data_IF_409111300586
#
_entry.id   IF_409111300586
#
_cell.length_a   1.000
_cell.length_b   1.000
_cell.length_c   1.000
_cell.angle_alpha   90.00
_cell.angle_beta   90.00
_cell.angle_gamma   90.00
#
_symmetry.space_group_name_H-M   'P 1'
#
loop_
_entity.id
_entity.type
_entity.pdbx_description
1 polymer ?
#
# COMPACT_ATOMS: atom_id res chain seq x y z
N UNK A 1 2.98 18.49 37.56
CA UNK A 1 3.00 19.03 36.25
C UNK A 1 2.59 17.24 35.23
N UNK A 2 1.46 17.71 34.90
CA UNK A 2 0.90 16.49 34.40
C UNK A 2 0.26 16.56 32.80
N UNK A 3 0.10 17.93 32.56
CA UNK A 3 -0.29 18.55 31.43
C UNK A 3 0.63 18.34 29.90
N UNK A 4 2.24 18.64 31.12
CA UNK A 4 3.47 19.15 30.42
C UNK A 4 3.71 17.60 29.52
N UNK A 5 3.68 16.81 30.65
CA UNK A 5 4.23 15.24 30.13
C UNK A 5 3.02 14.60 29.11
N UNK A 6 1.70 15.47 29.18
CA UNK A 6 0.93 14.75 27.98
C UNK A 6 0.77 15.62 26.74
N UNK A 7 1.40 16.99 26.61
CA UNK A 7 1.77 18.11 25.36
C UNK A 7 3.01 17.11 24.65
N UNK A 8 4.33 16.45 25.55
CA UNK A 8 5.17 15.78 24.39
C UNK A 8 4.82 14.55 24.14
N UNK A 9 4.09 14.08 24.67
CA UNK A 9 3.79 12.15 24.40
C UNK A 9 2.56 12.72 22.89
N UNK A 10 1.70 14.02 23.23
CA UNK A 10 0.95 14.22 21.45
C UNK A 10 2.33 14.69 20.62
N UNK A 11 2.79 15.20 20.71
CA UNK A 11 3.89 15.75 19.78
C UNK A 11 4.45 15.00 19.46
N UNK A 12 5.11 13.49 19.92
CA UNK A 12 5.74 12.52 19.51
C UNK A 12 5.11 11.36 18.50
N UNK A 13 3.58 11.24 18.91
CA UNK A 13 2.34 11.27 18.54
C UNK A 13 1.91 11.58 16.59
N UNK A 14 2.47 12.67 16.78
CA UNK A 14 2.38 13.74 15.47
C UNK A 14 2.89 13.79 14.84
N UNK A 15 4.52 13.21 15.21
CA UNK A 15 6.14 13.61 14.67
C UNK A 15 6.30 12.11 13.81
N UNK A 16 5.90 11.38 14.36
CA UNK A 16 5.87 9.78 14.13
C UNK A 16 4.12 9.37 12.93
N UNK A 17 2.97 10.13 13.08
CA UNK A 17 1.64 10.17 12.43
C UNK A 17 2.35 10.74 10.77
N UNK A 18 3.05 11.96 11.06
CA UNK A 18 3.35 13.43 10.29
C UNK A 18 4.53 12.39 8.62
N UNK A 19 5.16 11.23 9.45
CA UNK A 19 6.16 10.69 8.59
C UNK A 19 5.55 9.28 8.25
N UNK A 20 4.07 8.91 8.83
CA UNK A 20 3.78 7.76 8.51
C UNK A 20 2.82 8.27 7.14
N UNK A 21 2.01 9.44 7.10
CA UNK A 21 1.70 10.17 6.07
C UNK A 21 2.42 10.57 4.89
N UNK A 22 3.74 11.30 5.21
CA UNK A 22 4.41 11.82 3.87
C UNK A 22 4.87 10.55 3.56
N UNK A 23 5.15 9.45 3.71
CA UNK A 23 5.51 8.14 3.15
C UNK A 23 4.27 7.19 2.34
N UNK A 24 2.95 7.58 2.95
CA UNK A 24 1.95 7.02 2.34
C UNK A 24 1.57 8.03 1.32
N UNK A 25 1.78 9.51 0.94
CA UNK A 25 1.70 10.00 -0.31
C UNK A 25 3.13 9.98 -1.11
N UNK A 26 4.23 9.60 -0.53
CA UNK A 26 4.78 9.39 -2.07
C UNK A 26 4.50 7.29 -2.62
N UNK A 27 4.41 7.01 -1.54
CA UNK A 27 3.83 5.51 -2.05
C UNK A 27 2.67 5.68 -3.27
N UNK A 28 1.95 6.59 -2.77
CA UNK A 28 0.26 6.81 -3.49
C UNK A 28 1.01 7.46 -4.81
N UNK A 29 1.98 8.14 -5.19
CA UNK A 29 2.37 9.02 -6.17
C UNK A 29 2.93 8.12 -6.83
N UNK A 30 3.77 7.20 -6.54
CA UNK A 30 4.52 6.34 -7.27
C UNK A 30 3.77 5.00 -7.92
N UNK A 31 3.24 4.52 -7.23
CA UNK A 31 1.77 4.05 -7.62
C UNK A 31 0.92 4.25 -8.88
N UNK A 32 0.82 5.50 -8.93
CA UNK A 32 -0.01 6.53 -9.58
C UNK A 32 0.82 6.18 -11.12
N UNK A 33 2.06 6.51 -10.96
CA UNK A 33 3.28 6.74 -11.81
C UNK A 33 3.22 5.52 -12.61
N UNK A 34 3.05 4.44 -12.23
CA UNK A 34 3.34 3.01 -12.77
C UNK A 34 1.87 2.62 -13.53
N UNK A 35 0.51 3.42 -13.16
CA UNK A 35 -0.81 2.96 -13.39
C UNK A 35 -0.59 3.69 -14.89
N UNK A 36 -0.27 4.75 -14.73
CA UNK A 36 -0.46 6.08 -15.90
C UNK A 36 0.28 5.19 -17.40
N UNK A 37 1.37 4.07 -16.91
CA UNK A 37 2.08 3.83 -18.70
C UNK A 37 1.37 2.47 -18.66
N UNK A 38 0.41 1.89 -17.76
CA UNK A 38 -0.10 0.59 -18.17
C UNK A 38 -1.17 0.93 -19.15
N UNK A 39 -0.98 -0.03 -20.16
CA UNK A 39 -1.98 -0.10 -21.66
C UNK A 39 -3.47 -0.48 -21.05
N UNK A 40 -4.43 0.11 -22.09
CA UNK A 40 -5.93 0.27 -21.93
C UNK A 40 -6.76 -1.00 -20.81
N UNK A 41 -6.03 -2.52 -21.28
CA UNK A 41 -6.31 -3.91 -20.95
C UNK A 41 -6.07 -4.07 -19.69
N UNK A 42 -5.20 -3.36 -19.07
CA UNK A 42 -4.44 -3.67 -17.44
C UNK A 42 -5.53 -3.10 -16.25
N UNK A 43 -5.54 -4.65 -15.68
CA UNK A 43 -6.17 -4.52 -14.29
C UNK A 43 -5.53 -3.75 -13.12
N UNK A 44 -3.70 -3.43 -13.71
CA UNK A 44 -3.28 -2.29 -12.54
C UNK A 44 -3.94 -1.66 -11.60
N UNK A 45 -4.73 -0.61 -12.56
CA UNK A 45 -4.97 0.86 -12.25
C UNK A 45 -6.06 0.38 -10.92
N UNK A 46 -7.15 -0.65 -11.56
CA UNK A 46 -7.75 -1.48 -10.62
C UNK A 46 -7.43 -1.72 -9.55
N UNK A 47 -6.23 -2.80 -9.27
CA UNK A 47 -5.58 -3.22 -8.09
C UNK A 47 -5.09 -1.92 -7.22
N UNK A 48 -4.40 -1.11 -7.85
CA UNK A 48 -3.88 0.14 -7.26
C UNK A 48 -5.00 0.81 -6.51
N UNK A 49 -6.25 1.06 -7.10
CA UNK A 49 -7.30 1.37 -6.11
C UNK A 49 -7.96 0.60 -4.92
N UNK A 50 -7.56 -0.54 -5.13
CA UNK A 50 -8.35 -1.18 -4.42
C UNK A 50 -7.31 -1.04 -3.33
N UNK A 51 -6.22 -1.13 -3.45
CA UNK A 51 -4.74 -0.99 -1.95
C UNK A 51 -4.79 0.51 -1.60
N UNK A 52 -5.53 1.09 -2.11
CA UNK A 52 -5.17 2.97 -1.40
C UNK A 52 -6.87 3.07 -0.89
N UNK A 53 -7.52 1.98 -1.20
CA UNK A 53 -9.13 1.92 -0.29
C UNK A 53 -9.11 1.41 0.77
N UNK A 54 -8.42 0.38 0.21
CA UNK A 54 -8.27 -1.32 1.75
C UNK A 54 -7.02 -1.65 1.74
N UNK A 55 -6.40 -1.30 2.54
CA UNK A 55 -4.94 -1.56 2.83
C UNK A 55 -4.20 -3.07 3.02
N UNK A 56 -5.28 -3.98 3.60
CA UNK A 56 -5.18 -5.39 3.33
C UNK A 56 -5.78 -6.46 2.16
N UNK A 57 -4.85 -5.90 1.32
CA UNK A 57 -5.37 -6.94 -0.37
C UNK A 57 -4.23 -8.04 -0.34
N UNK A 58 -4.89 -9.41 -0.17
CA UNK A 58 -3.89 -10.51 -0.50
C UNK A 58 -4.76 -10.65 -1.57
N UNK A 59 -3.23 -11.60 -2.27
CA UNK A 59 -3.32 -12.34 -3.81
C UNK A 59 -4.75 -13.05 -4.24
N UNK A 60 -5.84 -13.86 -3.31
CA UNK A 60 -6.57 -14.30 -3.50
C UNK A 60 -7.58 -13.37 -3.21
N UNK A 61 -7.78 -12.72 -2.62
CA UNK A 61 -9.10 -11.14 -2.36
C UNK A 61 -9.21 -10.50 -4.02
N UNK A 62 -7.24 -9.67 -4.35
CA UNK A 62 -7.84 -9.21 -5.38
C UNK A 62 -7.91 -9.59 -6.37
N UNK A 63 -7.78 -11.35 -6.65
CA UNK A 63 -8.24 -12.17 -8.11
C UNK A 63 -9.69 -12.11 -7.88
N UNK A 64 -10.22 -12.06 -6.75
CA UNK A 64 -11.80 -12.65 -6.62
C UNK A 64 -12.91 -11.20 -6.98
N UNK A 65 -11.62 -9.64 -6.70
CA UNK A 65 -12.32 -8.54 -6.37
C UNK A 65 -12.30 -8.28 -7.82
N UNK A 66 -11.45 -7.94 -8.54
CA UNK A 66 -10.87 -8.11 -10.50
C UNK A 66 -11.22 -8.85 -11.28
N UNK A 67 -11.91 -9.88 -10.45
CA UNK A 67 -11.88 -10.92 -11.78
C UNK A 67 -11.11 -11.77 -12.46
N UNK A 68 -9.82 -11.94 -12.15
CA UNK A 68 -8.42 -11.78 -12.88
C UNK A 68 -7.92 -13.38 -12.28
N UNK A 69 -7.11 -14.07 -12.68
CA UNK A 69 -6.69 -15.43 -11.81
C UNK A 69 -5.23 -14.38 -11.09
N UNK A 70 -5.11 -15.64 -9.61
CA UNK A 70 -4.32 -15.05 -8.36
C UNK A 70 -2.89 -15.08 -9.85
N UNK A 71 -2.38 -15.74 -10.48
CA UNK A 71 -1.26 -15.30 -11.53
C UNK A 71 -0.95 -14.03 -12.08
N UNK A 72 -1.90 -13.10 -12.69
CA UNK A 72 -2.13 -12.38 -12.83
C UNK A 72 -2.05 -11.05 -11.77
N UNK A 73 -2.89 -11.62 -10.75
CA UNK A 73 -2.71 -10.40 -9.57
C UNK A 73 -0.80 -10.56 -9.20
N UNK A 74 -0.20 -11.63 -8.98
CA UNK A 74 1.01 -11.59 -8.37
C UNK A 74 2.21 -10.90 -9.91
N UNK A 75 1.39 -11.23 -11.12
CA UNK A 75 2.63 -10.47 -12.16
C UNK A 75 1.93 -8.57 -12.40
N UNK A 76 0.89 -8.24 -12.06
CA UNK A 76 0.61 -6.82 -11.75
C UNK A 76 1.55 -6.47 -10.95
N UNK A 77 1.39 -7.21 -9.14
CA UNK A 77 2.26 -7.27 -8.27
C UNK A 77 3.77 -6.50 -8.41
N UNK A 78 4.20 -7.67 -9.30
CA UNK A 78 5.77 -7.65 -9.70
C UNK A 78 5.97 -6.47 -10.80
N UNK A 79 5.27 -5.91 -10.97
CA UNK A 79 5.21 -4.26 -11.92
C UNK A 79 5.06 -3.04 -11.13
N UNK A 80 4.99 -3.19 -10.20
CA UNK A 80 5.01 -2.28 -8.96
C UNK A 80 6.18 -2.53 -8.65
N UNK A 81 7.58 -2.22 -8.99
CA UNK A 81 8.82 -2.89 -8.44
C UNK A 81 9.14 -1.51 -7.93
N UNK A 82 9.74 -1.51 -6.58
CA UNK A 82 10.01 -0.66 -5.18
C UNK A 82 8.88 0.20 -4.87
N UNK A 83 7.44 0.16 -5.70
CA UNK A 83 6.46 0.20 -5.24
C UNK A 83 5.33 -0.37 -4.53
N UNK A 84 5.67 -1.56 -4.10
CA UNK A 84 4.97 -2.86 -3.45
C UNK A 84 4.39 -1.99 -2.69
N UNK A 85 2.88 -2.42 -2.25
CA UNK A 85 2.63 -1.76 -1.05
C UNK A 85 2.71 -2.04 0.44
N UNK A 86 3.25 -3.16 0.13
CA UNK A 86 4.32 -4.00 1.98
C UNK A 86 5.55 -3.07 1.88
N UNK A 87 5.88 -2.75 1.13
CA UNK A 87 7.33 -2.07 1.37
C UNK A 87 7.10 -0.69 1.32
N UNK A 88 6.18 -0.04 0.93
CA UNK A 88 6.22 1.07 0.79
C UNK A 88 5.46 1.79 1.99
N UNK A 89 4.55 0.60 2.26
CA UNK A 89 3.68 0.99 3.65
C UNK A 89 3.98 0.52 4.95
N UNK A 90 5.79 0.16 4.80
CA UNK A 90 6.32 -0.44 6.16
C UNK A 90 5.91 -1.41 7.32
N UNK A 91 5.05 -2.04 6.14
CA UNK A 91 4.31 -3.25 6.75
C UNK A 91 4.41 -4.32 6.79
N UNK A 92 6.22 -4.84 6.80
CA UNK A 92 6.84 -5.87 7.10
C UNK A 92 6.33 -6.91 7.70
N UNK A 93 5.10 -6.55 8.83
CA UNK A 93 3.78 -7.89 9.89
C UNK A 93 3.11 -8.33 8.61
N UNK A 94 2.78 -7.86 7.34
CA UNK A 94 2.10 -8.52 6.69
C UNK A 94 2.28 -8.70 4.89
N UNK A 95 3.24 -10.01 5.34
CA UNK A 95 3.60 -10.44 4.21
C UNK A 95 2.59 -11.24 3.75
N UNK A 96 1.62 -10.92 2.98
CA UNK A 96 0.90 -11.53 1.73
C UNK A 96 1.77 -12.11 0.76
N UNK A 97 3.10 -12.44 1.01
CA UNK A 97 3.75 -13.30 -0.05
C UNK A 97 3.68 -14.49 0.75
N UNK A 98 3.26 -15.98 0.90
CA UNK A 98 3.77 -16.72 1.33
C UNK A 98 2.99 -16.88 2.95
N UNK A 99 2.13 -17.91 2.68
CA UNK A 99 1.57 -18.70 4.20
C UNK A 99 3.03 -19.29 4.48
N UNK A 100 3.76 -19.24 5.48
CA UNK A 100 4.19 -19.89 6.57
C UNK A 100 3.62 -19.67 8.07
#
# INVERSE_FOLDING_TARGET
>A
MKVEGFCTVVEEAIAIGTRDLERLILARELMHRVTKECGANSKLPELVELFLSRPLVTVPLGAKLLKVTPKAVDLMLAQLIGARPSELTGRSRYRASGIV
#
